data_IF_429205357228
#
_entry.id   IF_429205357228
#
_cell.length_a   1.000
_cell.length_b   1.000
_cell.length_c   1.000
_cell.angle_alpha   90.00
_cell.angle_beta   90.00
_cell.angle_gamma   90.00
#
_symmetry.space_group_name_H-M   'P 1'
#
loop_
_entity.id
_entity.type
_entity.pdbx_description
1 polymer ?
#
# COMPACT_ATOMS: atom_id res chain seq x y z
N UNK A 1 9.67 -7.94 12.05
CA UNK A 1 9.52 -6.30 12.69
C UNK A 1 8.33 -6.44 10.53
N UNK A 2 8.00 -5.02 11.02
CA UNK A 2 6.80 -5.36 10.10
C UNK A 2 7.28 -4.49 8.69
N UNK A 3 6.71 -5.01 7.49
CA UNK A 3 7.26 -4.54 6.32
C UNK A 3 5.75 -3.57 6.12
N UNK A 4 6.32 -2.34 5.15
CA UNK A 4 4.91 -1.56 4.95
C UNK A 4 4.60 -1.51 3.19
N UNK A 5 3.41 -1.68 2.90
CA UNK A 5 3.20 -1.54 1.54
C UNK A 5 2.41 -0.38 1.12
N UNK A 6 2.95 0.44 0.57
CA UNK A 6 2.52 1.81 0.42
C UNK A 6 1.92 1.36 -1.30
N UNK A 7 0.30 1.76 -1.87
CA UNK A 7 -0.20 2.18 -2.59
C UNK A 7 -0.10 3.66 -3.07
N UNK A 8 0.25 4.21 -4.28
CA UNK A 8 -0.05 5.17 -4.81
C UNK A 8 -0.86 4.96 -6.04
N UNK A 9 -2.59 5.70 -5.99
CA UNK A 9 -3.39 5.04 -6.48
C UNK A 9 -3.65 6.06 -7.39
N UNK A 10 -3.80 5.65 -8.98
CA UNK A 10 -4.69 6.20 -9.71
C UNK A 10 -5.88 5.65 -10.51
N UNK A 11 -6.87 6.23 -11.12
CA UNK A 11 -7.94 5.96 -11.77
C UNK A 11 -7.62 4.13 -12.92
N UNK A 12 -7.66 3.60 -12.34
CA UNK A 12 -7.51 1.93 -13.22
C UNK A 12 -6.31 1.30 -12.28
N UNK A 13 -5.13 1.26 -11.82
CA UNK A 13 -4.09 1.20 -11.63
C UNK A 13 -3.37 2.06 -10.45
N UNK A 14 -2.84 1.21 -9.33
CA UNK A 14 -1.83 1.73 -8.42
C UNK A 14 -0.44 1.73 -9.08
N UNK A 15 0.51 2.01 -8.41
CA UNK A 15 2.14 1.74 -8.08
C UNK A 15 1.86 1.53 -6.40
N UNK A 16 2.94 -0.15 -6.64
CA UNK A 16 3.11 -0.44 -5.33
C UNK A 16 4.34 -0.30 -5.04
N UNK A 17 4.59 -0.03 -3.66
CA UNK A 17 6.33 0.29 -2.91
C UNK A 17 6.02 -0.74 -2.11
N UNK A 18 6.94 -1.58 -1.92
CA UNK A 18 7.37 -2.33 -0.53
C UNK A 18 8.42 -2.04 0.53
N UNK A 19 8.20 -1.68 1.47
CA UNK A 19 9.97 -1.52 2.64
C UNK A 19 9.73 -2.13 3.33
N UNK A 20 10.78 -2.06 3.68
CA UNK A 20 11.36 -2.94 4.90
C UNK A 20 11.34 -2.28 6.38
N UNK A 21 11.78 -3.21 7.63
CA UNK A 21 11.42 -2.27 8.55
C UNK A 21 12.12 -0.88 8.31
N UNK A 22 13.76 -0.94 7.69
CA UNK A 22 14.56 -0.23 7.60
C UNK A 22 14.66 1.15 6.71
N UNK A 23 13.10 1.16 6.23
CA UNK A 23 12.49 2.09 5.71
C UNK A 23 13.26 1.95 3.86
N UNK A 24 13.79 0.86 3.57
CA UNK A 24 14.64 0.45 2.12
C UNK A 24 13.69 0.09 1.34
N UNK A 25 13.20 0.62 0.02
CA UNK A 25 12.81 0.04 -0.80
C UNK A 25 13.48 -1.43 -1.36
N UNK A 26 12.34 -2.47 -1.42
CA UNK A 26 12.78 -3.73 -1.42
C UNK A 26 11.85 -4.11 -2.66
N UNK A 27 10.54 -3.36 -3.23
CA UNK A 27 10.23 -3.79 -4.23
C UNK A 27 8.90 -2.80 -4.85
N UNK A 28 8.81 -2.92 -5.63
CA UNK A 28 8.10 -1.36 -6.51
C UNK A 28 7.56 -2.23 -7.75
N UNK A 29 6.20 -1.90 -7.96
CA UNK A 29 5.45 -2.38 -9.22
C UNK A 29 4.45 -1.76 -9.65
N UNK A 30 3.73 -1.33 -11.03
CA UNK A 30 2.42 -0.99 -11.24
C UNK A 30 1.39 -2.01 -10.99
N UNK A 31 0.50 -2.41 -10.45
CA UNK A 31 -0.51 -3.08 -10.68
C UNK A 31 -1.81 -2.66 -11.07
N UNK A 32 -2.78 -3.30 -11.96
CA UNK A 32 -4.10 -2.83 -12.24
C UNK A 32 -4.64 -3.20 -11.59
N UNK A 33 -6.12 -2.50 -11.62
CA UNK A 33 -7.09 -2.87 -10.45
C UNK A 33 -7.88 -4.37 -11.47
N UNK A 34 -7.08 -5.21 -11.54
CA UNK A 34 -7.84 -6.79 -12.16
C UNK A 34 -7.74 -7.49 -11.46
N UNK A 35 -8.57 -8.38 -11.61
CA UNK A 35 -8.48 -10.01 -10.87
C UNK A 35 -6.71 -10.83 -10.77
N UNK A 36 -6.22 -11.04 -12.18
CA UNK A 36 -5.18 -11.20 -11.80
C UNK A 36 -3.64 -10.66 -10.74
N UNK A 37 -3.90 -9.46 -11.51
CA UNK A 37 -2.87 -8.45 -10.18
C UNK A 37 -3.26 -8.29 -8.62
N UNK A 38 -4.77 -8.44 -8.15
CA UNK A 38 -5.14 -8.73 -7.07
C UNK A 38 -4.70 -10.22 -6.37
N UNK A 39 -4.66 -11.24 -7.05
CA UNK A 39 -3.84 -12.71 -6.52
C UNK A 39 -2.53 -12.48 -6.70
N UNK A 40 -1.87 -11.59 -7.41
CA UNK A 40 -0.54 -11.85 -7.07
C UNK A 40 0.13 -10.49 -5.64
N UNK A 41 -1.25 -9.82 -5.85
CA UNK A 41 -0.75 -8.54 -4.74
C UNK A 41 -1.14 -9.86 -3.55
N UNK A 42 -2.51 -10.75 -3.43
CA UNK A 42 -1.99 -11.72 -2.32
C UNK A 42 -1.48 -12.21 -1.39
N UNK A 43 -0.99 -13.27 -3.07
CA UNK A 43 0.30 -13.80 -2.55
C UNK A 43 1.17 -13.30 -2.02
N UNK A 44 1.93 -11.82 -2.83
CA UNK A 44 2.56 -11.08 -1.73
C UNK A 44 2.57 -10.91 -0.55
N UNK A 45 1.38 -10.37 -0.12
CA UNK A 45 0.83 -10.42 1.47
C UNK A 45 1.22 -11.31 2.06
N UNK A 46 0.75 -12.87 1.34
CA UNK A 46 1.14 -14.07 2.20
C UNK A 46 2.88 -14.30 2.33
N UNK A 47 3.18 -14.00 1.36
CA UNK A 47 4.84 -14.43 1.03
C UNK A 47 5.45 -13.73 2.77
N UNK A 48 5.28 -12.54 2.61
CA UNK A 48 5.91 -11.63 2.92
C UNK A 48 5.57 -11.48 5.19
N UNK A 49 4.09 -12.19 5.22
CA UNK A 49 3.35 -12.54 6.34
C UNK A 49 4.13 -13.70 7.00
N UNK A 50 4.48 -14.59 5.89
CA UNK A 50 5.12 -16.08 6.67
C UNK A 50 6.13 -15.89 6.53
N UNK A 51 7.34 -14.57 6.10
CA UNK A 51 8.56 -14.38 6.48
C UNK A 51 8.70 -13.44 7.46
N UNK A 52 7.83 -12.72 7.89
CA UNK A 52 8.20 -12.69 9.39
C UNK A 52 7.08 -12.81 10.13
N UNK A 53 6.33 -13.54 10.07
CA UNK A 53 5.21 -13.78 11.29
C UNK A 53 4.15 -12.49 11.85
N UNK A 54 4.70 -11.51 10.54
CA UNK A 54 3.15 -10.43 11.35
C UNK A 54 2.72 -10.02 9.65
N UNK A 55 1.42 -9.62 9.92
CA UNK A 55 0.82 -8.76 8.58
C UNK A 55 1.94 -7.55 8.19
N UNK A 56 1.97 -7.45 6.93
CA UNK A 56 2.12 -6.00 6.31
C UNK A 56 1.19 -5.00 6.37
N UNK A 57 1.93 -3.94 7.05
CA UNK A 57 1.06 -2.65 7.25
C UNK A 57 0.66 -2.41 5.54
N UNK A 58 -0.73 -1.49 5.64
CA UNK A 58 -0.90 -1.33 4.12
C UNK A 58 -1.24 0.01 4.30
N UNK A 59 -0.90 0.66 3.13
CA UNK A 59 -0.97 2.49 2.66
C UNK A 59 -1.51 2.95 2.15
N UNK A 60 -2.61 3.38 1.85
CA UNK A 60 -3.15 4.09 0.45
C UNK A 60 -2.92 5.33 0.60
N UNK A 61 -1.87 6.16 -0.32
CA UNK A 61 -2.29 7.63 -1.03
C UNK A 61 -3.40 7.37 -2.59
N UNK A 62 -4.17 8.20 -2.14
CA UNK A 62 -5.59 8.47 -3.22
C UNK A 62 -6.22 9.48 -3.02
N UNK A 63 -6.75 10.10 -4.14
CA UNK A 63 -7.43 11.08 -4.22
C UNK A 63 -9.20 10.81 -4.45
N UNK A 64 -10.21 10.77 -3.22
CA UNK A 64 -11.09 10.18 -3.52
C UNK A 64 -11.42 9.02 -3.95
N UNK A 65 -12.67 8.67 -4.66
CA UNK A 65 -13.00 7.33 -5.45
C UNK A 65 -12.35 5.78 -5.96
N UNK A 66 -11.00 6.64 -6.33
CA UNK A 66 -9.94 5.41 -6.92
C UNK A 66 -9.55 4.21 -6.28
N UNK A 67 -9.48 4.46 -4.84
CA UNK A 67 -9.17 3.68 -3.65
C UNK A 67 -10.11 2.73 -4.10
N UNK A 68 -11.36 2.91 -4.38
CA UNK A 68 -12.46 1.94 -3.64
C UNK A 68 -12.38 0.37 -4.42
N UNK A 69 -12.01 -0.05 -5.58
CA UNK A 69 -11.62 -1.21 -6.24
C UNK A 69 -10.18 -2.08 -5.16
N UNK A 70 -9.49 -1.29 -4.66
CA UNK A 70 -8.44 -1.66 -3.88
C UNK A 70 -9.09 -2.03 -2.44
N UNK A 71 -9.92 -0.64 -1.51
CA UNK A 71 -10.49 -0.80 -0.58
C UNK A 71 -11.19 -1.92 -0.48
N UNK A 72 -12.01 -2.58 -1.59
CA UNK A 72 -13.03 -3.44 -1.29
C UNK A 72 -12.09 -4.98 -1.10
N UNK A 73 -10.94 -5.14 -2.23
CA UNK A 73 -9.85 -5.90 -2.06
C UNK A 73 -9.80 -6.19 -1.14
N UNK A 74 -8.97 -5.08 0.11
CA UNK A 74 -8.85 -5.53 1.36
C UNK A 74 -10.03 -5.63 2.35
N UNK A 75 -11.05 -5.21 2.25
CA UNK A 75 -12.29 -5.56 2.92
C UNK A 75 -12.60 -7.42 2.82
N UNK A 76 -12.76 -7.34 2.03
CA UNK A 76 -12.88 -9.09 1.71
C UNK A 76 -11.84 -10.23 1.68
N UNK A 77 -10.61 -9.76 1.92
CA UNK A 77 -9.35 -10.22 2.28
C UNK A 77 -9.21 -10.30 3.98
N UNK A 78 -9.74 -9.41 4.21
CA UNK A 78 -9.54 -8.77 6.05
C UNK A 78 -8.58 -8.00 6.25
N UNK A 79 -7.84 -7.49 5.59
CA UNK A 79 -6.90 -6.95 5.50
C UNK A 79 -6.55 -5.39 6.30
N UNK A 80 -6.19 -4.83 7.32
CA UNK A 80 -6.45 -3.62 7.56
C UNK A 80 -5.61 -2.81 6.91
N UNK A 81 -5.84 -1.55 6.66
CA UNK A 81 -5.21 -0.46 5.52
C UNK A 81 -5.50 0.94 6.12
N UNK A 82 -4.87 1.85 5.53
CA UNK A 82 -4.88 3.18 6.52
C UNK A 82 -4.87 4.17 4.81
N UNK A 83 -6.04 4.84 4.56
CA UNK A 83 -6.05 5.63 3.44
C UNK A 83 -5.21 7.25 4.24
N UNK A 84 -4.11 7.44 3.56
CA UNK A 84 -3.66 9.01 3.90
C UNK A 84 -3.99 10.14 2.72
N UNK A 85 -4.90 10.59 3.24
CA UNK A 85 -5.44 11.76 2.17
C UNK A 85 -4.18 12.70 2.00
N UNK A 86 -3.69 12.88 0.33
CA UNK A 86 -2.70 13.55 -0.19
C UNK A 86 -2.11 14.63 0.59
N UNK A 87 -3.16 15.17 1.10
CA UNK A 87 -3.14 16.83 1.74
C UNK A 87 -2.39 16.42 3.08
N UNK A 88 -3.01 15.22 3.33
CA UNK A 88 -2.10 14.74 5.26
C UNK A 88 -0.81 14.27 4.59
N UNK A 89 -0.92 13.90 3.73
CA UNK A 89 0.85 13.19 3.17
C UNK A 89 1.88 14.48 3.06
N UNK A 90 1.21 15.57 2.02
CA UNK A 90 2.24 16.65 1.87
C UNK A 90 2.28 17.41 3.05
N UNK A 91 0.92 17.52 3.97
CA UNK A 91 1.55 18.37 5.63
C UNK A 91 2.73 17.60 6.10
N UNK A 92 2.34 16.18 5.96
CA UNK A 92 3.44 15.48 7.00
C UNK A 92 4.84 15.66 6.15
N UNK A 93 4.93 15.36 4.92
CA UNK A 93 6.49 15.68 3.98
C UNK A 93 6.76 17.11 4.05
N UNK A 94 5.67 18.31 4.19
CA UNK A 94 6.07 19.78 4.34
C UNK A 94 6.81 20.34 5.53
N UNK A 95 6.50 19.53 6.83
CA UNK A 95 6.98 19.50 7.82
C UNK A 95 8.20 19.09 8.04
N UNK A 96 8.98 18.12 7.25
CA UNK A 96 10.14 17.91 6.77
C UNK A 96 11.26 18.98 6.33
N UNK A 97 10.91 19.88 6.28
CA UNK A 97 11.93 21.16 5.83
C UNK A 97 12.19 22.02 7.02
N UNK A 98 12.79 21.69 7.94
CA UNK A 98 13.78 22.50 8.86
C UNK A 98 14.06 24.14 8.94
N UNK A 99 14.14 24.78 9.74
CA UNK A 99 14.16 24.24 11.53
C UNK A 99 13.20 25.10 12.15
#
# INVERSE_FOLDING_TARGET
MRHVIAFDISMGKSYMVIYNAQKQCIFEKEIQHLKPDFKELQKKIYELTEKTGKLPEIVFEATGIYSRQLERFMQDNQYTYCLLNPLEAKLQCGFLTDP
#
